data_IF_425944092650
#
_entry.id   IF_425944092650
#
_cell.length_a   1.000
_cell.length_b   1.000
_cell.length_c   1.000
_cell.angle_alpha   90.00
_cell.angle_beta   90.00
_cell.angle_gamma   90.00
#
_symmetry.space_group_name_H-M   'P 1'
#
loop_
_entity.id
_entity.type
_entity.pdbx_description
1 polymer ?
#
# COMPACT_ATOMS: atom_id res chain seq x y z
N UNK A 1 15.50 -16.73 8.98
CA UNK A 1 15.98 -15.59 9.45
C UNK A 1 17.86 -16.86 9.63
N UNK A 2 18.53 -16.30 8.98
CA UNK A 2 20.09 -17.03 9.27
C UNK A 2 20.70 -17.15 10.19
N UNK A 3 21.14 -18.13 10.75
CA UNK A 3 22.14 -17.93 11.96
C UNK A 3 23.57 -17.32 12.06
N UNK A 4 24.00 -16.32 12.51
CA UNK A 4 25.33 -16.14 12.85
C UNK A 4 26.40 -17.90 12.74
N UNK A 5 26.00 -17.96 13.66
CA UNK A 5 26.71 -19.03 14.46
C UNK A 5 26.89 -20.36 13.51
N UNK A 6 25.46 -20.60 12.74
CA UNK A 6 25.60 -21.81 11.89
C UNK A 6 26.00 -21.74 10.56
N UNK A 7 25.98 -20.26 10.25
CA UNK A 7 27.04 -19.61 8.87
C UNK A 7 28.34 -19.86 9.14
N UNK A 8 28.54 -19.54 10.46
CA UNK A 8 30.28 -19.72 11.19
C UNK A 8 30.74 -20.97 11.11
N UNK A 9 29.68 -21.98 11.59
CA UNK A 9 30.10 -23.47 11.17
C UNK A 9 30.41 -23.82 10.38
N UNK A 10 29.09 -23.42 9.26
CA UNK A 10 29.84 -24.16 7.85
C UNK A 10 30.70 -23.53 7.19
N UNK A 11 31.09 -22.27 7.32
CA UNK A 11 32.49 -21.80 6.88
C UNK A 11 33.67 -22.77 7.18
N UNK A 12 33.82 -23.19 8.82
CA UNK A 12 34.88 -23.67 9.53
C UNK A 12 34.61 -24.99 8.74
N UNK A 13 33.99 -25.96 8.74
CA UNK A 13 34.09 -27.21 7.97
C UNK A 13 33.31 -27.49 7.05
N UNK A 14 32.59 -26.64 5.86
CA UNK A 14 32.17 -26.86 4.86
C UNK A 14 32.71 -25.98 4.35
N UNK A 15 33.39 -24.89 4.44
CA UNK A 15 33.91 -24.03 3.66
C UNK A 15 34.99 -23.97 1.86
N UNK A 16 35.09 -24.80 2.75
CA UNK A 16 36.17 -25.54 1.31
C UNK A 16 35.21 -25.57 -0.17
N UNK A 17 34.25 -26.04 0.26
CA UNK A 17 32.73 -26.27 -1.14
C UNK A 17 32.34 -25.23 -1.17
N UNK A 18 32.17 -24.00 0.15
CA UNK A 18 31.43 -22.81 -0.60
C UNK A 18 29.72 -22.87 0.42
N UNK A 19 29.69 -23.84 0.80
CA UNK A 19 28.60 -24.36 1.72
C UNK A 19 27.79 -23.01 2.31
N UNK A 20 28.58 -22.19 3.34
CA UNK A 20 27.99 -20.75 3.89
C UNK A 20 27.41 -20.09 3.18
N UNK A 21 28.26 -19.84 1.87
CA UNK A 21 27.90 -18.52 1.11
C UNK A 21 26.40 -19.01 0.07
N UNK A 22 26.36 -20.55 0.07
CA UNK A 22 24.70 -20.74 -0.33
C UNK A 22 23.54 -20.61 0.73
N UNK A 23 24.69 -21.15 2.17
CA UNK A 23 23.34 -21.06 3.10
C UNK A 23 22.71 -19.30 3.52
N UNK A 24 23.90 -18.32 2.63
CA UNK A 24 23.88 -16.75 2.94
C UNK A 24 22.97 -16.43 1.70
N UNK A 25 22.46 -17.39 1.11
CA UNK A 25 21.98 -16.93 -0.67
C UNK A 25 22.51 -16.61 -1.53
N UNK A 26 24.09 -16.15 -1.05
CA UNK A 26 25.21 -15.71 -2.18
C UNK A 26 25.08 -16.95 -3.29
N UNK A 27 24.71 -17.43 -4.32
CA UNK A 27 25.09 -18.61 -5.05
C UNK A 27 26.25 -18.30 -6.05
N UNK A 28 26.09 -17.21 -6.68
CA UNK A 28 26.93 -17.03 -7.46
C UNK A 28 28.59 -16.76 -6.75
N UNK A 29 29.02 -16.88 -5.34
CA UNK A 29 29.90 -17.01 -4.36
C UNK A 29 30.11 -18.00 -4.40
N UNK A 30 29.29 -19.19 -3.82
CA UNK A 30 29.23 -20.32 -3.52
C UNK A 30 29.96 -20.99 -4.70
N UNK A 31 29.39 -20.54 -6.24
CA UNK A 31 30.20 -21.37 -7.27
C UNK A 31 31.39 -20.78 -7.09
N UNK A 32 31.42 -19.69 -7.65
CA UNK A 32 33.19 -19.33 -6.91
C UNK A 32 34.18 -20.08 -6.30
N UNK A 33 33.85 -20.55 -4.71
CA UNK A 33 34.50 -21.22 -4.17
C UNK A 33 34.71 -22.50 -4.36
N UNK A 34 33.70 -23.24 -5.08
CA UNK A 34 33.73 -24.39 -5.77
C UNK A 34 34.76 -24.20 -6.92
N UNK A 35 34.69 -23.29 -7.78
CA UNK A 35 35.91 -23.41 -8.79
C UNK A 35 37.35 -23.49 -8.25
N UNK A 36 37.68 -22.15 -6.91
CA UNK A 36 38.33 -22.32 -6.48
C UNK A 36 39.16 -23.49 -5.36
N UNK A 37 37.85 -24.17 -4.83
CA UNK A 37 38.53 -25.49 -4.29
C UNK A 37 39.76 -26.01 -5.54
N UNK A 38 39.25 -26.13 -5.97
CA UNK A 38 40.39 -26.98 -7.38
C UNK A 38 41.93 -26.49 -7.15
N UNK A 39 41.70 -25.66 -7.11
CA UNK A 39 43.53 -24.74 -6.43
C UNK A 39 43.58 -24.51 -4.82
N UNK A 40 42.87 -25.39 -3.92
CA UNK A 40 42.73 -25.54 -2.21
C UNK A 40 43.08 -23.96 -2.05
N UNK A 41 43.17 -23.20 -2.58
CA UNK A 41 42.72 -21.64 -2.22
C UNK A 41 41.38 -21.57 -1.43
N UNK A 42 40.18 -22.24 -1.65
CA UNK A 42 39.06 -22.18 -0.94
C UNK A 42 38.94 -22.67 0.67
N UNK A 43 40.09 -23.20 0.94
CA UNK A 43 40.29 -23.47 2.24
C UNK A 43 40.66 -22.60 2.69
N UNK A 44 41.12 -21.88 2.93
CA UNK A 44 41.94 -20.33 3.35
C UNK A 44 41.06 -19.48 3.63
N UNK A 45 40.10 -18.91 2.37
CA UNK A 45 39.12 -18.12 2.36
C UNK A 45 37.68 -18.82 3.34
N UNK A 46 37.92 -19.84 3.09
CA UNK A 46 36.71 -20.28 4.13
C UNK A 46 36.94 -20.03 5.41
N UNK A 47 38.05 -20.03 6.23
CA UNK A 47 38.85 -19.89 7.49
C UNK A 47 38.47 -18.15 8.10
N UNK A 48 38.98 -17.70 6.73
CA UNK A 48 39.39 -16.36 6.96
C UNK A 48 37.50 -15.86 6.86
N UNK A 49 36.94 -16.29 6.17
CA UNK A 49 35.16 -16.19 6.37
C UNK A 49 34.50 -16.64 7.84
N UNK A 50 35.26 -17.65 8.18
CA UNK A 50 34.57 -18.57 9.45
C UNK A 50 34.66 -17.04 10.63
N UNK A 51 36.13 -16.42 10.81
CA UNK A 51 36.57 -15.68 11.64
C UNK A 51 35.89 -14.36 11.32
N UNK A 52 35.57 -13.57 10.13
CA UNK A 52 34.66 -12.86 9.85
C UNK A 52 33.58 -12.61 10.39
N UNK A 53 33.03 -13.93 9.93
CA UNK A 53 31.29 -14.21 10.49
C UNK A 53 31.36 -14.27 11.80
N UNK A 54 32.43 -14.80 12.45
CA UNK A 54 31.99 -15.06 13.75
C UNK A 54 32.63 -13.17 14.47
N UNK A 55 33.47 -12.27 14.02
CA UNK A 55 33.96 -11.49 14.58
C UNK A 55 32.83 -9.95 14.17
N UNK A 56 31.97 -10.28 13.52
CA UNK A 56 30.90 -9.45 12.69
C UNK A 56 29.78 -8.93 13.85
N UNK A 57 29.39 -8.05 13.77
CA UNK A 57 27.92 -7.71 14.74
C UNK A 57 26.77 -8.48 14.55
N UNK A 58 26.48 -8.75 15.54
CA UNK A 58 25.15 -9.76 15.12
C UNK A 58 24.15 -9.07 14.26
N UNK A 59 23.78 -7.54 14.73
CA UNK A 59 23.13 -6.89 14.27
C UNK A 59 23.75 -6.51 12.37
N UNK A 60 24.74 -6.19 12.51
CA UNK A 60 25.59 -6.00 11.31
C UNK A 60 25.39 -7.43 10.62
N UNK A 61 25.28 -8.59 11.00
CA UNK A 61 24.79 -9.58 10.34
C UNK A 61 23.50 -9.89 9.81
N UNK A 62 22.54 -9.29 10.60
CA UNK A 62 21.08 -9.80 10.09
C UNK A 62 20.83 -8.58 8.99
N UNK A 63 21.41 -7.18 9.32
CA UNK A 63 21.24 -6.25 8.05
C UNK A 63 22.01 -6.90 6.52
N UNK A 64 22.54 -7.61 7.07
CA UNK A 64 23.81 -8.08 5.70
C UNK A 64 23.31 -9.41 4.93
N UNK A 65 22.74 -9.94 5.39
CA UNK A 65 21.88 -11.77 5.15
C UNK A 65 21.05 -11.61 5.76
N UNK A 66 20.36 -10.75 6.67
CA UNK A 66 18.66 -11.49 6.94
C UNK A 66 17.57 -9.99 6.53
N UNK A 67 18.46 -9.37 5.77
CA UNK A 67 17.42 -7.69 5.29
C UNK A 67 16.86 -8.14 3.88
N UNK A 68 17.35 -9.14 2.98
CA UNK A 68 16.33 -10.05 2.04
C UNK A 68 15.46 -11.22 2.49
N UNK A 69 15.08 -10.98 4.21
CA UNK A 69 14.42 -11.40 4.18
C UNK A 69 13.40 -10.31 5.17
N UNK A 70 13.74 -9.17 5.80
CA UNK A 70 13.09 -8.00 6.29
C UNK A 70 12.49 -7.63 5.17
N UNK A 71 12.63 -7.07 4.11
CA UNK A 71 12.21 -7.00 2.39
C UNK A 71 11.74 -7.92 1.87
N UNK A 72 11.34 -9.03 1.98
CA UNK A 72 10.65 -10.09 1.63
C UNK A 72 9.34 -9.78 2.54
N UNK A 73 10.03 -9.56 3.88
CA UNK A 73 9.11 -9.65 4.90
C UNK A 73 7.86 -8.15 5.07
N UNK A 74 7.95 -7.33 4.89
CA UNK A 74 7.59 -6.41 4.09
C UNK A 74 6.52 -6.41 2.68
N UNK A 75 6.80 -7.32 2.44
CA UNK A 75 6.29 -7.86 0.37
C UNK A 75 5.54 -8.97 1.25
N UNK A 76 6.06 -9.91 2.43
CA UNK A 76 5.01 -10.56 2.83
C UNK A 76 4.11 -10.65 3.99
N UNK A 77 4.67 -9.42 4.37
CA UNK A 77 3.64 -8.24 5.48
C UNK A 77 2.61 -8.53 4.76
N UNK A 78 2.85 -7.25 3.64
CA UNK A 78 1.87 -6.91 2.51
C UNK A 78 0.80 -8.12 2.15
N UNK A 79 1.68 -9.41 1.87
CA UNK A 79 0.67 -10.77 1.34
C UNK A 79 0.44 -11.43 2.50
N UNK A 80 0.61 -11.57 3.65
CA UNK A 80 0.61 -12.10 4.56
C UNK A 80 -0.44 -11.77 5.58
N UNK A 81 -1.08 -10.49 5.77
CA UNK A 81 -2.47 -9.89 6.05
C UNK A 81 -2.98 -10.10 4.92
N UNK A 82 -3.31 -10.28 3.73
CA UNK A 82 -4.32 -10.97 2.92
C UNK A 82 -4.38 -11.70 2.76
N UNK A 83 -3.79 -13.14 3.37
CA UNK A 83 -3.80 -14.56 3.53
C UNK A 83 -4.66 -14.60 5.13
N UNK A 84 -4.45 -14.11 6.26
CA UNK A 84 -4.52 -13.87 7.44
C UNK A 84 -5.66 -13.83 7.92
N UNK A 85 -6.49 -12.33 7.49
CA UNK A 85 -7.92 -11.81 7.22
C UNK A 85 -8.95 -13.31 6.90
N UNK A 86 -8.58 -14.10 6.13
CA UNK A 86 -9.75 -15.11 5.59
C UNK A 86 -9.58 -16.06 6.50
N UNK A 87 -8.84 -16.52 7.79
CA UNK A 87 -8.79 -17.13 9.20
C UNK A 87 -9.54 -17.22 10.56
N UNK A 88 -8.83 -15.80 10.83
CA UNK A 88 -9.40 -15.31 12.05
C UNK A 88 -10.83 -14.77 12.16
N UNK A 89 -11.26 -15.92 11.93
CA UNK A 89 -13.47 -15.78 12.24
C UNK A 89 -13.02 -16.94 13.58
N UNK A 90 -13.67 -17.06 14.75
CA UNK A 90 -14.14 -18.63 15.45
C UNK A 90 -15.20 -19.28 15.12
N UNK A 91 -15.26 -20.13 13.67
CA UNK A 91 -16.43 -21.04 13.41
C UNK A 91 -16.35 -22.35 14.32
N UNK A 92 -17.08 -21.72 15.41
CA UNK A 92 -18.05 -22.97 16.54
C UNK A 92 -18.82 -23.29 15.61
N UNK A 93 -18.90 -24.31 14.81
CA UNK A 93 -19.81 -25.38 14.33
C UNK A 93 -19.50 -26.53 14.04
N UNK A 94 -18.84 -27.52 14.65
CA UNK A 94 -18.21 -29.10 14.45
C UNK A 94 -19.53 -29.69 14.14
N UNK A 95 -20.11 -30.17 13.46
CA UNK A 95 -21.28 -31.04 12.71
C UNK A 95 -21.00 -31.39 11.21
N UNK A 96 -19.88 -32.78 11.12
CA UNK A 96 -20.17 -33.68 10.68
C UNK A 96 -21.31 -34.18 9.33
N UNK A 97 -20.27 -34.10 7.99
CA UNK A 97 -20.97 -34.20 6.89
C UNK A 97 -20.74 -36.28 6.20
N UNK A 98 -21.05 -37.10 7.06
CA UNK A 98 -21.36 -38.65 6.59
C UNK A 98 -22.44 -38.19 5.55
N UNK A 99 -21.12 -39.33 4.03
CA UNK A 99 -21.68 -39.79 3.17
C UNK A 99 -23.25 -40.09 3.16
N UNK A 100 -24.15 -40.08 2.00
CA UNK A 100 -25.21 -40.82 1.89
C UNK A 100 -25.00 -42.21 0.64
N UNK A 101 -25.03 -43.48 1.45
CA UNK A 101 -24.59 -45.02 0.69
C UNK A 101 -26.22 -44.93 0.64
N UNK A 102 -26.47 -45.80 -0.17
CA UNK A 102 -28.04 -46.16 -0.85
C UNK A 102 -28.24 -47.63 0.18
N UNK A 103 -29.29 -47.37 1.12
CA UNK A 103 -29.95 -48.80 1.36
C UNK A 103 -31.49 -48.35 2.03
N UNK A 104 -32.00 -49.31 1.05
CA UNK A 104 -33.75 -49.21 1.10
C UNK A 104 -34.12 -50.40 1.40
N UNK A 105 -35.19 -50.34 2.62
CA UNK A 105 -36.00 -51.56 3.15
C UNK A 105 -35.74 -52.17 4.70
N UNK A 106 -36.51 -52.03 5.37
CA UNK A 106 -37.49 -52.98 6.05
C UNK A 106 -38.79 -51.93 7.14
N UNK A 107 -39.74 -52.40 6.25
CA UNK A 107 -40.84 -52.32 7.24
C UNK A 107 -41.39 -51.30 8.09
N UNK A 108 -42.42 -51.19 8.99
CA UNK A 108 -43.23 -50.52 9.66
C UNK A 108 -43.66 -50.46 10.65
N UNK A 109 -44.51 -49.38 11.15
CA UNK A 109 -45.97 -49.36 12.03
C UNK A 109 -46.02 -48.33 13.16
N UNK A 110 -47.23 -47.18 12.73
CA UNK A 110 -47.75 -46.25 14.03
C UNK A 110 -47.36 -45.96 14.60
N UNK A 111 -47.46 -44.91 15.39
CA UNK A 111 -49.07 -44.06 15.61
C UNK A 111 -48.88 -42.47 16.15
N UNK A 112 -50.14 -41.49 15.96
CA UNK A 112 -50.27 -40.94 16.89
C UNK A 112 -49.39 -39.62 17.24
N UNK A 113 -49.89 -38.40 16.60
CA UNK A 113 -51.03 -37.66 17.62
C UNK A 113 -50.44 -36.49 18.46
N UNK A 114 -49.88 -35.57 18.11
CA UNK A 114 -50.81 -34.35 19.28
C UNK A 114 -50.38 -32.54 18.99
N UNK A 115 -51.46 -31.96 19.15
CA UNK A 115 -51.36 -30.74 18.77
C UNK A 115 -50.45 -29.85 19.52
N UNK A 116 -49.76 -28.65 19.38
CA UNK A 116 -50.17 -27.44 19.57
C UNK A 116 -49.35 -26.13 19.45
N UNK A 117 -50.21 -25.00 18.81
CA UNK A 117 -50.18 -24.09 18.22
C UNK A 117 -48.90 -22.59 18.85
N UNK A 118 -48.39 -21.78 17.63
CA UNK A 118 -48.29 -20.68 17.20
C UNK A 118 -47.46 -20.36 18.23
N UNK A 119 -46.35 -19.42 18.12
CA UNK A 119 -45.85 -17.81 18.54
C UNK A 119 -45.00 -17.42 17.28
N UNK A 120 -46.36 -15.93 16.77
CA UNK A 120 -45.44 -15.42 15.43
C UNK A 120 -44.51 -14.45 16.07
N UNK A 121 -43.06 -14.43 16.48
CA UNK A 121 -42.72 -12.96 16.45
C UNK A 121 -42.39 -12.26 15.21
N UNK A 122 -42.42 -10.86 14.97
CA UNK A 122 -42.34 -10.43 13.99
C UNK A 122 -40.98 -10.30 13.00
N UNK A 123 -40.35 -11.03 12.08
CA UNK A 123 -39.18 -10.95 11.43
C UNK A 123 -39.16 -9.27 10.72
N UNK A 124 -38.59 -8.60 11.66
CA UNK A 124 -37.91 -7.42 11.23
C UNK A 124 -36.72 -8.10 9.67
N UNK A 125 -36.68 -7.00 8.70
CA UNK A 125 -36.24 -7.60 7.45
C UNK A 125 -34.98 -6.66 7.67
N UNK A 126 -34.39 -7.50 8.05
CA UNK A 126 -32.72 -6.61 7.70
C UNK A 126 -32.59 -7.46 6.31
N UNK A 127 -32.10 -6.11 5.41
CA UNK A 127 -31.41 -6.16 4.03
C UNK A 127 -30.04 -6.91 4.62
N UNK A 128 -29.60 -8.37 4.45
CA UNK A 128 -28.69 -8.55 4.74
C UNK A 128 -27.85 -8.52 2.96
N UNK A 129 -27.41 -7.28 2.90
CA UNK A 129 -26.33 -7.04 1.46
C UNK A 129 -24.93 -7.77 1.74
N UNK A 130 -25.03 -9.16 0.86
CA UNK A 130 -23.91 -10.38 1.12
C UNK A 130 -22.71 -9.52 1.01
N UNK A 131 -21.63 -10.10 1.55
CA UNK A 131 -20.20 -9.48 0.90
C UNK A 131 -19.90 -9.34 -0.21
N UNK A 132 -19.92 -8.43 -0.95
CA UNK A 132 -19.35 -8.70 -2.30
C UNK A 132 -17.57 -9.30 -2.23
N UNK A 133 -17.89 -10.31 -3.10
CA UNK A 133 -16.73 -10.96 -3.60
C UNK A 133 -15.57 -9.87 -4.00
N UNK A 134 -14.54 -9.99 -3.34
CA UNK A 134 -13.54 -9.09 -3.93
C UNK A 134 -13.31 -9.60 -5.28
N UNK A 135 -13.40 -8.78 -6.29
CA UNK A 135 -12.37 -9.02 -7.42
C UNK A 135 -11.23 -9.37 -7.69
N UNK A 136 -10.59 -10.38 -8.15
CA UNK A 136 -9.02 -9.88 -8.50
C UNK A 136 -8.57 -9.64 -9.47
N UNK A 137 -7.73 -8.25 -8.92
CA UNK A 137 -7.04 -7.18 -9.79
C UNK A 137 -6.12 -8.25 -10.46
N UNK A 138 -6.35 -7.78 -11.70
CA UNK A 138 -4.88 -8.02 -12.81
C UNK A 138 -4.19 -6.88 -12.77
N UNK A 139 -4.87 -5.99 -12.95
CA UNK A 139 -3.84 -5.12 -12.88
C UNK A 139 -2.88 -4.70 -12.40
N UNK A 140 -3.35 -4.75 -11.14
CA UNK A 140 -2.04 -4.36 -9.99
C UNK A 140 -0.72 -5.50 -10.04
N UNK A 141 -1.11 -6.68 -10.33
CA UNK A 141 0.38 -7.42 -10.46
C UNK A 141 0.56 -7.22 -12.01
N UNK A 142 0.18 -6.60 -12.84
CA UNK A 142 0.93 -6.44 -14.26
C UNK A 142 1.62 -5.12 -14.17
N UNK A 143 0.81 -3.77 -13.44
CA UNK A 143 1.66 -2.48 -13.56
C UNK A 143 3.00 -2.72 -12.35
N UNK A 144 2.45 -3.76 -10.74
CA UNK A 144 4.05 -4.10 -10.56
C UNK A 144 5.20 -4.54 -11.27
N UNK A 145 4.88 -5.48 -12.47
CA UNK A 145 5.42 -6.20 -13.24
C UNK A 145 6.51 -4.87 -13.78
N UNK A 146 5.87 -3.86 -14.38
CA UNK A 146 6.20 -2.90 -15.30
C UNK A 146 6.53 -1.61 -14.99
N UNK A 147 6.82 -1.51 -13.89
CA UNK A 147 7.23 -0.74 -12.64
C UNK A 147 8.33 -1.11 -12.59
N UNK A 148 8.86 -2.61 -12.11
CA UNK A 148 10.03 -3.04 -11.65
C UNK A 148 10.74 -2.85 -12.50
N UNK A 149 10.21 -3.37 -13.68
CA UNK A 149 10.79 -3.11 -15.69
C UNK A 149 11.12 -1.89 -15.78
N UNK A 150 11.17 -0.52 -15.16
CA UNK A 150 11.33 0.70 -15.31
C UNK A 150 9.96 1.25 -16.07
N UNK A 151 9.38 0.72 -16.86
CA UNK A 151 8.22 1.02 -17.58
C UNK A 151 7.06 1.93 -16.61
N UNK A 152 7.64 3.06 -16.53
CA UNK A 152 6.96 3.75 -14.76
C UNK A 152 5.02 4.06 -15.46
N UNK A 153 5.35 4.74 -16.85
CA UNK A 153 3.92 5.01 -17.83
C UNK A 153 2.99 4.20 -18.03
N UNK A 154 3.60 3.26 -18.32
CA UNK A 154 2.78 1.72 -18.76
C UNK A 154 2.51 1.21 -17.49
N UNK A 155 2.87 1.54 -16.10
CA UNK A 155 2.93 0.70 -14.71
C UNK A 155 1.75 1.59 -14.62
N UNK A 156 1.58 3.03 -14.57
CA UNK A 156 0.63 4.07 -13.59
C UNK A 156 -0.60 3.80 -14.72
N UNK A 157 -0.15 3.55 -16.20
CA UNK A 157 -1.63 2.86 -17.17
C UNK A 157 -2.36 1.82 -16.55
N UNK A 158 -2.12 0.82 -16.05
CA UNK A 158 -2.37 -0.43 -15.25
C UNK A 158 -2.78 -0.23 -13.58
N UNK A 159 -1.64 1.04 -12.92
CA UNK A 159 -2.44 1.13 -12.03
C UNK A 159 -3.79 1.70 -12.06
N UNK A 160 -4.27 2.20 -12.46
CA UNK A 160 -5.10 3.43 -12.97
C UNK A 160 -6.12 2.61 -13.30
N UNK A 161 -6.02 1.76 -14.09
CA UNK A 161 -7.18 0.12 -14.68
C UNK A 161 -7.63 -0.24 -13.32
N UNK A 162 -6.68 -0.66 -12.25
CA UNK A 162 -6.37 -1.57 -10.92
C UNK A 162 -7.18 -0.43 -10.10
N UNK A 163 -7.68 0.77 -9.82
CA UNK A 163 -8.55 2.04 -9.28
C UNK A 163 -9.29 1.66 -9.77
N UNK A 164 -10.13 1.51 -11.19
CA UNK A 164 -11.63 1.20 -11.74
C UNK A 164 -12.10 -0.01 -10.82
N UNK A 165 -11.42 -0.88 -11.16
CA UNK A 165 -12.48 -2.00 -9.77
C UNK A 165 -12.05 -1.72 -8.55
N UNK A 166 -11.36 -1.33 -8.06
CA UNK A 166 -11.31 -0.97 -5.88
C UNK A 166 -10.38 0.35 -6.56
N UNK A 167 -11.08 1.24 -6.27
CA UNK A 167 -10.99 2.91 -5.63
C UNK A 167 -10.59 3.05 -4.43
N UNK A 168 -10.51 2.30 -3.75
CA UNK A 168 -9.88 2.33 -1.85
C UNK A 168 -8.96 1.50 -2.03
N UNK A 169 -7.95 0.64 -3.01
CA UNK A 169 -7.10 -0.09 -2.48
C UNK A 169 -5.80 0.41 -2.19
N UNK A 170 -5.27 0.67 -0.52
CA UNK A 170 -4.27 1.53 -0.47
C UNK A 170 -3.04 1.28 -1.25
N UNK A 171 -2.50 -0.17 -1.43
CA UNK A 171 -1.47 -0.63 -2.25
C UNK A 171 -1.32 -0.08 -3.65
N UNK A 172 -2.30 -0.21 -4.42
CA UNK A 172 -2.45 0.68 -5.63
C UNK A 172 -2.35 2.09 -5.42
N UNK A 173 -2.74 2.93 -4.49
CA UNK A 173 -2.11 4.25 -4.66
C UNK A 173 -1.09 4.30 -3.87
N UNK A 174 -0.66 3.96 -3.00
CA UNK A 174 0.79 3.58 -2.89
C UNK A 174 2.02 3.74 -3.85
N UNK A 175 1.86 2.37 -4.52
CA UNK A 175 2.47 2.34 -5.90
C UNK A 175 2.37 3.30 -6.78
N UNK A 176 1.04 3.73 -7.06
CA UNK A 176 1.05 5.35 -7.73
C UNK A 176 1.63 6.07 -7.45
N UNK A 177 1.94 6.48 -6.53
CA UNK A 177 2.27 7.25 -5.79
C UNK A 177 4.17 7.28 -6.02
N UNK A 178 4.62 6.23 -6.05
CA UNK A 178 6.35 5.69 -6.26
C UNK A 178 6.78 5.91 -7.55
N UNK A 179 5.40 5.40 -8.48
CA UNK A 179 5.59 5.70 -10.19
C UNK A 179 5.68 7.29 -10.81
N UNK A 180 4.81 8.23 -9.79
CA UNK A 180 4.70 9.62 -9.83
C UNK A 180 5.88 10.32 -9.50
N UNK A 181 6.28 9.70 -8.10
CA UNK A 181 7.41 10.36 -7.26
C UNK A 181 8.92 10.14 -8.63
N UNK A 182 8.94 8.64 -8.93
CA UNK A 182 9.83 8.60 -9.99
C UNK A 182 9.59 9.14 -11.34
N UNK A 183 8.89 9.68 -11.77
CA UNK A 183 8.54 10.54 -12.86
C UNK A 183 8.23 12.00 -12.87
N UNK A 184 8.74 12.56 -11.95
CA UNK A 184 9.38 13.68 -11.79
C UNK A 184 7.49 14.76 -11.26
N UNK A 185 6.15 13.95 -11.07
CA UNK A 185 5.24 14.17 -10.72
C UNK A 185 4.26 14.59 -9.59
N UNK A 186 5.69 15.66 -8.78
CA UNK A 186 5.27 15.52 -7.17
C UNK A 186 3.53 15.73 -6.73
N UNK A 187 2.71 16.79 -6.94
CA UNK A 187 1.85 16.96 -6.80
C UNK A 187 0.96 15.57 -6.96
N UNK A 188 1.06 14.58 -8.05
CA UNK A 188 0.09 13.55 -8.08
C UNK A 188 0.85 12.45 -7.57
N UNK A 189 1.89 12.41 -6.91
CA UNK A 189 2.13 11.51 -6.06
C UNK A 189 1.86 11.84 -4.97
N UNK A 190 1.78 13.03 -3.95
CA UNK A 190 1.59 13.40 -2.71
C UNK A 190 -0.36 13.21 -2.65
N UNK A 191 -1.04 13.25 -4.00
CA UNK A 191 -2.16 13.48 -3.96
C UNK A 191 -2.49 11.49 -3.36
N UNK A 192 -1.70 10.82 -4.18
CA UNK A 192 -2.52 9.44 -4.21
C UNK A 192 -1.54 9.22 -2.41
N UNK A 193 -0.48 9.46 -1.73
CA UNK A 193 0.28 9.68 -0.58
C UNK A 193 -1.10 9.64 0.67
N UNK A 194 -1.55 10.67 0.02
CA UNK A 194 -2.96 11.11 0.74
C UNK A 194 -4.13 10.18 0.68
N UNK A 195 -4.51 9.88 -0.64
CA UNK A 195 -5.25 8.92 -0.66
C UNK A 195 -5.37 7.25 0.41
N UNK A 196 -3.97 6.74 0.02
CA UNK A 196 -3.61 6.06 0.33
C UNK A 196 -3.27 6.11 1.89
N UNK A 197 -3.15 7.37 2.53
CA UNK A 197 -3.52 7.54 4.06
C UNK A 197 -4.62 7.50 4.03
N UNK A 198 -5.55 8.01 3.98
CA UNK A 198 -7.02 8.23 3.81
C UNK A 198 -7.70 6.76 4.07
N UNK A 199 -7.57 5.93 3.18
CA UNK A 199 -7.60 4.40 2.94
C UNK A 199 -7.32 3.52 4.08
N UNK A 200 -6.16 3.89 5.10
CA UNK A 200 -5.70 3.51 5.99
C UNK A 200 -4.46 2.99 5.95
N UNK A 201 -3.43 3.36 5.49
CA UNK A 201 -2.17 3.76 5.09
C UNK A 201 -1.88 3.68 6.42
N UNK A 202 -0.75 3.05 7.13
CA UNK A 202 -0.36 3.15 8.83
C UNK A 202 1.42 3.72 9.08
N UNK A 203 1.95 3.09 7.73
CA UNK A 203 3.40 3.22 7.68
C UNK A 203 4.21 4.53 7.07
N UNK A 204 3.64 5.62 8.27
CA UNK A 204 3.92 6.62 7.61
C UNK A 204 6.10 6.85 7.47
N UNK A 205 6.47 5.60 8.18
CA UNK A 205 7.83 5.80 7.89
C UNK A 205 8.30 5.39 6.58
N UNK A 206 7.81 4.14 6.18
CA UNK A 206 7.87 4.22 4.85
C UNK A 206 7.58 5.24 3.54
N UNK A 207 6.75 6.20 4.10
CA UNK A 207 6.94 7.48 3.38
C UNK A 207 8.01 8.37 3.38
N UNK A 208 8.54 8.41 4.67
CA UNK A 208 9.79 9.07 4.98
C UNK A 208 11.21 8.46 4.44
N UNK A 209 11.20 7.02 4.19
CA UNK A 209 12.40 6.58 3.84
C UNK A 209 12.16 5.70 2.36
N UNK A 210 11.19 5.50 1.77
CA UNK A 210 11.58 4.94 0.82
C UNK A 210 11.70 5.18 -0.36
N UNK A 211 12.72 4.77 -1.50
CA UNK A 211 13.79 4.89 -2.59
C UNK A 211 13.24 5.59 -3.14
N UNK A 212 11.83 5.43 -3.69
CA UNK A 212 11.07 5.85 -4.78
C UNK A 212 10.04 6.70 -4.50
N UNK A 213 10.16 7.47 -3.48
CA UNK A 213 10.16 8.25 -3.01
C UNK A 213 10.68 9.62 -2.60
N UNK A 214 12.11 9.43 -2.99
CA UNK A 214 13.34 10.24 -2.45
C UNK A 214 12.50 12.01 -3.40
N UNK A 215 12.17 11.69 -4.16
CA UNK A 215 11.67 13.67 -5.25
C UNK A 215 10.45 13.74 -4.67
N UNK A 216 9.43 13.40 -4.16
CA UNK A 216 8.52 13.80 -3.44
C UNK A 216 9.41 14.41 -2.15
N UNK A 217 10.32 13.66 -1.29
CA UNK A 217 10.90 14.49 -0.01
C UNK A 217 11.62 15.66 -0.15
N UNK A 218 12.51 15.80 -1.67
CA UNK A 218 13.08 17.04 -1.44
C UNK A 218 11.92 18.34 -1.75
N UNK A 219 10.71 18.25 -2.02
CA UNK A 219 10.10 19.02 -2.65
C UNK A 219 9.33 20.06 -0.99
N UNK A 220 9.54 21.75 -1.30
CA UNK A 220 9.14 22.13 -0.40
C UNK A 220 8.15 21.90 0.34
N UNK A 221 6.77 21.48 -0.14
CA UNK A 221 5.56 21.28 0.16
C UNK A 221 5.32 20.02 1.49
N UNK A 222 6.43 19.03 1.07
CA UNK A 222 6.72 17.64 1.95
C UNK A 222 6.88 18.04 3.18
N UNK A 223 7.36 18.82 4.14
CA UNK A 223 7.06 19.40 5.46
C UNK A 223 6.18 19.48 5.91
N UNK A 224 5.72 20.46 5.69
CA UNK A 224 4.07 20.74 5.25
C UNK A 224 3.17 19.26 5.48
N UNK A 225 3.67 18.63 3.86
CA UNK A 225 2.70 17.80 3.91
C UNK A 225 2.37 16.20 5.13
N UNK A 226 3.95 16.34 5.43
CA UNK A 226 4.33 15.60 6.77
C UNK A 226 3.82 15.59 8.06
N UNK A 227 4.07 17.10 8.04
CA UNK A 227 3.32 18.01 9.57
C UNK A 227 2.06 17.44 9.34
N UNK A 228 0.97 17.90 8.36
CA UNK A 228 -0.41 17.29 8.21
C UNK A 228 -0.50 15.67 7.98
N UNK A 229 0.40 14.96 8.62
CA UNK A 229 0.44 14.01 9.10
C UNK A 229 0.23 13.08 7.79
N UNK A 230 0.45 13.39 6.67
CA UNK A 230 0.49 13.28 4.62
C UNK A 230 -1.04 13.07 4.47
N UNK A 231 -2.01 13.63 4.79
CA UNK A 231 -3.58 14.14 5.11
C UNK A 231 -3.47 15.02 4.07
N UNK A 232 -3.84 15.64 3.20
CA UNK A 232 -3.88 16.89 1.56
C UNK A 232 -5.56 17.59 2.90
N UNK A 233 -4.98 18.49 3.58
CA UNK A 233 -6.14 19.19 4.32
C UNK A 233 -6.40 20.34 3.24
N UNK A 234 -7.21 19.99 2.09
CA UNK A 234 -8.11 20.68 1.32
C UNK A 234 -8.49 22.40 1.66
N UNK A 235 -7.34 23.13 1.96
CA UNK A 235 -7.96 24.88 2.20
C UNK A 235 -8.99 25.03 1.40
N UNK A 236 -9.75 25.70 1.72
CA UNK A 236 -11.14 25.72 0.47
C UNK A 236 -11.06 26.23 -0.30
N UNK A 237 -10.87 25.44 -1.65
CA UNK A 237 -10.95 25.57 -3.01
C UNK A 237 -11.70 27.66 -2.84
N UNK A 238 -10.73 28.37 -2.97
CA UNK A 238 -11.41 29.42 -4.00
C UNK A 238 -11.41 29.12 -4.63
N UNK A 239 -13.06 28.90 -5.43
CA UNK A 239 -13.42 28.43 -6.53
C UNK A 239 -12.54 28.89 -7.77
N UNK A 240 -12.01 28.56 -8.70
CA UNK A 240 -11.82 28.94 -9.60
C UNK A 240 -12.52 30.16 -10.22
N UNK A 241 -11.89 31.15 -10.42
CA UNK A 241 -12.76 32.93 -10.81
C UNK A 241 -13.23 32.34 -12.56
N UNK A 242 -14.50 32.25 -12.27
CA UNK A 242 -15.93 31.56 -13.20
C UNK A 242 -15.11 32.41 -14.08
N UNK A 243 -15.27 31.82 -14.86
CA UNK A 243 -14.37 32.03 -16.48
C UNK A 243 -14.83 33.38 -16.96
N UNK A 244 -16.18 33.40 -16.74
CA UNK A 244 -17.07 34.26 -17.90
C UNK A 244 -17.47 35.60 -16.72
N UNK A 245 -16.88 36.08 -15.83
CA UNK A 245 -17.07 37.34 -15.10
C UNK A 245 -16.00 38.27 -15.88
N UNK A 246 -15.46 37.95 -16.80
CA UNK A 246 -14.62 39.17 -17.49
C UNK A 246 -15.56 39.59 -18.95
N UNK A 247 -15.89 38.77 -19.15
CA UNK A 247 -17.37 38.70 -20.10
C UNK A 247 -18.22 40.21 -20.12
N UNK A 248 -18.89 40.15 -18.94
CA UNK A 248 -19.89 41.39 -18.52
C UNK A 248 -19.25 42.35 -18.68
N UNK A 249 -19.05 43.10 -19.99
CA UNK A 249 -18.95 44.73 -20.16
C UNK A 249 -19.82 45.32 -19.28
N UNK A 250 -20.82 44.84 -18.62
CA UNK A 250 -21.98 45.73 -17.25
C UNK A 250 -20.84 45.55 -15.99
N UNK A 251 -20.66 44.76 -15.48
CA UNK A 251 -20.45 44.30 -14.79
C UNK A 251 -18.44 44.80 -14.44
N UNK A 252 -17.74 44.82 -15.65
CA UNK A 252 -16.50 46.04 -15.89
C UNK A 252 -16.81 47.78 -15.55
N UNK A 253 -17.85 47.80 -15.69
CA UNK A 253 -18.51 49.24 -15.91
C UNK A 253 -18.47 49.61 -14.60
N UNK A 254 -19.27 48.99 -13.98
CA UNK A 254 -19.87 48.84 -11.99
C UNK A 254 -18.73 48.43 -11.46
N UNK A 255 -17.68 47.99 -11.67
CA UNK A 255 -16.28 47.73 -10.70
C UNK A 255 -15.52 48.65 -10.78
N UNK A 256 -15.30 49.61 -12.20
CA UNK A 256 -14.80 50.73 -12.35
C UNK A 256 -14.99 51.75 -12.17
N UNK A 257 -16.47 52.25 -11.89
CA UNK A 257 -17.19 53.14 -10.96
C UNK A 257 -16.87 52.91 -9.75
N UNK A 258 -17.28 52.29 -9.12
CA UNK A 258 -16.98 51.51 -7.64
C UNK A 258 -15.48 51.71 -7.67
N UNK A 259 -14.43 51.70 -8.21
CA UNK A 259 -12.98 52.11 -8.24
C UNK A 259 -12.66 53.54 -7.89
N UNK A 260 -13.50 54.35 -9.10
CA UNK A 260 -13.25 55.73 -9.15
C UNK A 260 -14.12 56.46 -8.11
N UNK A 261 -15.61 55.92 -7.53
CA UNK A 261 -15.49 56.19 -6.29
C UNK A 261 -14.98 56.27 -4.98
N UNK A 262 -14.18 55.26 -4.47
CA UNK A 262 -12.65 54.75 -3.72
C UNK A 262 -11.55 55.90 -4.13
N UNK A 263 -11.35 55.70 -5.15
CA UNK A 263 -10.11 57.17 -5.24
C UNK A 263 -10.43 58.58 -5.55
N UNK A 264 -11.81 58.65 -5.41
CA UNK A 264 -12.30 60.01 -5.30
C UNK A 264 -12.57 60.28 -3.52
N UNK A 265 -12.04 59.27 -2.63
CA UNK A 265 -12.44 59.14 -1.39
C UNK A 265 -13.83 59.52 -1.18
N UNK A 266 -15.25 59.26 -1.88
CA UNK A 266 -16.50 58.89 -1.29
C UNK A 266 -17.17 57.90 -0.81
N UNK A 267 -16.40 57.08 -0.94
CA UNK A 267 -16.79 55.70 -0.12
C UNK A 267 -15.23 55.02 0.34
N UNK A 268 -15.57 54.31 1.74
CA UNK A 268 -14.29 53.86 2.81
C UNK A 268 -13.80 52.43 1.77
N UNK A 269 -12.76 52.08 2.30
CA UNK A 269 -12.41 50.40 2.00
C UNK A 269 -13.11 49.59 2.14
N UNK A 270 -13.90 50.04 3.23
CA UNK A 270 -14.38 48.74 4.19
C UNK A 270 -15.94 48.64 2.86
N UNK A 271 -16.49 49.67 2.63
CA UNK A 271 -17.54 50.01 1.97
C UNK A 271 -17.18 49.64 -0.21
N UNK A 272 -16.24 49.85 -0.08
CA UNK A 272 -15.83 49.21 -1.28
C UNK A 272 -16.04 48.08 -1.36
N UNK A 273 -15.03 47.00 -0.94
CA UNK A 273 -14.72 45.86 -0.29
C UNK A 273 -16.60 45.15 -0.15
N UNK A 274 -17.25 45.71 0.40
CA UNK A 274 -18.97 45.06 0.62
C UNK A 274 -19.59 45.11 -0.66
N UNK A 275 -19.41 46.50 -1.29
CA UNK A 275 -20.11 46.45 -3.04
C UNK A 275 -19.61 45.60 -4.10
N UNK A 276 -18.03 45.33 -3.60
CA UNK A 276 -17.57 44.68 -4.93
C UNK A 276 -17.98 43.48 -4.75
N UNK A 277 -17.93 42.86 -3.38
CA UNK A 277 -18.50 41.77 -3.21
C UNK A 277 -20.35 41.03 -3.12
N UNK A 278 -20.91 42.08 -3.24
CA UNK A 278 -22.28 42.12 -3.82
C UNK A 278 -22.24 41.85 -5.69
N UNK A 279 -21.35 43.05 -6.19
CA UNK A 279 -21.40 42.93 -8.04
C UNK A 279 -20.57 41.12 -8.41
N UNK A 280 -19.81 40.64 -7.66
CA UNK A 280 -18.83 39.25 -7.77
C UNK A 280 -19.84 38.29 -7.70
N UNK A 281 -21.22 38.00 -7.09
CA UNK A 281 -21.36 36.96 -6.43
C UNK A 281 -22.64 36.70 -7.32
#
# INVERSE_FOLDING_TARGET
MKNKTTAALFALFLGWFGVHRFYLRQPGLGILYIVLFSMGISVVLGIIDAIVLLAMDPAEFDRRYNDDEESNEHDRYSRRREKTDYRRRPDTNTRSRQRPSRRTERRPVTSQETRNPRRRYGRSVTTNQAPERRRVNPYKQSGIKKYKDFDLQAAIEDFEKGLEIDNHDISLHFNIACAYSLTESADKAMTHLAKAVEYGFKDFNKIKTHDDLAFVRIQPEFEQFAADGFMITRAPQLEPPKENLLDDDILLSQLNRLSELKNKGLITEKEFLAEKHKLVR
#
